data_IF_752246945956
#
_entry.id   IF_752246945956
#
_cell.length_a   1.000
_cell.length_b   1.000
_cell.length_c   1.000
_cell.angle_alpha   90.00
_cell.angle_beta   90.00
_cell.angle_gamma   90.00
#
_symmetry.space_group_name_H-M   'P 1'
#
loop_
_entity.id
_entity.type
_entity.pdbx_description
1 polymer ?
#
# COMPACT_ATOMS: atom_id res chain seq x y z
N UNK A 1 -16.14 20.32 -10.74
CA UNK A 1 -16.95 19.46 -11.65
C UNK A 1 -17.96 18.99 -11.43
N UNK A 2 -19.16 18.71 -11.55
CA UNK A 2 -19.91 17.91 -10.75
C UNK A 2 -20.07 16.79 -10.28
N UNK A 3 -20.14 16.46 -9.08
CA UNK A 3 -19.55 15.05 -8.72
C UNK A 3 -20.56 14.04 -9.09
N UNK A 4 -20.38 13.15 -9.16
CA UNK A 4 -21.01 11.86 -9.77
C UNK A 4 -21.40 10.97 -8.45
N UNK A 5 -23.15 10.76 -8.38
CA UNK A 5 -23.84 10.24 -7.84
C UNK A 5 -24.59 9.05 -7.69
N UNK A 6 -24.59 8.16 -7.05
CA UNK A 6 -25.03 6.91 -7.14
C UNK A 6 -25.61 6.09 -5.62
N UNK A 7 -26.95 5.80 -5.63
CA UNK A 7 -27.22 4.72 -4.83
C UNK A 7 -26.75 3.91 -4.14
N UNK A 8 -26.76 3.36 -2.97
CA UNK A 8 -26.33 2.51 -2.05
C UNK A 8 -26.59 1.14 -2.51
N UNK A 9 -28.07 0.97 -3.27
CA UNK A 9 -28.14 0.18 -3.53
C UNK A 9 -27.74 -0.57 -5.16
N UNK A 10 -26.93 0.42 -5.90
CA UNK A 10 -26.24 -0.42 -6.87
C UNK A 10 -25.04 -1.32 -6.94
N UNK A 11 -25.50 -2.26 -7.87
CA UNK A 11 -24.57 -2.95 -8.24
C UNK A 11 -23.60 -2.66 -8.41
N UNK A 12 -22.05 -2.96 -7.96
CA UNK A 12 -20.50 -2.63 -8.49
C UNK A 12 -20.30 -3.03 -10.03
N UNK A 13 -20.69 -3.82 -10.06
CA UNK A 13 -20.03 -3.85 -12.01
C UNK A 13 -20.94 -2.87 -12.59
N UNK A 14 -21.89 -2.59 -12.37
CA UNK A 14 -23.05 -1.22 -13.39
C UNK A 14 -22.24 -0.08 -13.04
N UNK A 15 -21.82 -0.11 -11.41
CA UNK A 15 -20.89 1.14 -11.06
C UNK A 15 -19.80 1.66 -11.96
N UNK A 16 -18.93 0.58 -12.22
CA UNK A 16 -17.64 0.17 -12.25
C UNK A 16 -17.98 1.12 -13.81
N UNK A 17 -18.50 0.16 -15.22
CA UNK A 17 -18.95 0.62 -16.02
C UNK A 17 -19.42 2.14 -16.20
N UNK A 18 -20.15 2.53 -15.44
CA UNK A 18 -20.76 3.93 -15.38
C UNK A 18 -19.83 4.97 -15.07
N UNK A 19 -18.89 4.68 -14.16
CA UNK A 19 -17.38 5.14 -13.73
C UNK A 19 -16.52 5.62 -14.63
N UNK A 20 -16.14 4.70 -15.86
CA UNK A 20 -15.62 4.52 -16.88
C UNK A 20 -15.91 5.31 -17.73
N UNK A 21 -17.33 5.20 -18.18
CA UNK A 21 -18.05 5.85 -19.35
C UNK A 21 -17.94 7.50 -18.53
N UNK A 22 -17.81 7.61 -17.16
CA UNK A 22 -18.14 9.08 -17.26
C UNK A 22 -17.11 9.94 -16.99
N UNK A 23 -15.88 9.11 -17.11
CA UNK A 23 -14.62 9.07 -16.30
C UNK A 23 -14.66 9.73 -15.14
N UNK A 24 -14.64 9.64 -14.45
CA UNK A 24 -15.59 9.97 -12.51
C UNK A 24 -14.36 9.20 -12.00
N UNK A 25 -13.18 9.78 -11.07
CA UNK A 25 -12.81 9.13 -10.18
C UNK A 25 -12.97 8.71 -8.64
N UNK A 26 -14.31 9.25 -8.96
CA UNK A 26 -15.08 9.07 -7.59
C UNK A 26 -16.06 9.39 -7.56
N UNK A 27 -16.94 8.87 -6.47
CA UNK A 27 -18.31 8.69 -6.77
C UNK A 27 -18.94 9.00 -5.50
N UNK A 28 -20.13 10.34 -5.14
CA UNK A 28 -20.79 9.54 -3.82
C UNK A 28 -21.91 8.80 -3.55
N UNK A 29 -21.97 8.54 -2.58
CA UNK A 29 -22.75 7.30 -2.42
C UNK A 29 -24.01 7.80 -1.64
N UNK A 30 -25.19 7.50 -1.92
CA UNK A 30 -26.83 7.94 -1.41
C UNK A 30 -27.45 6.79 -1.02
N UNK A 31 -28.09 7.68 0.41
CA UNK A 31 -29.53 6.42 0.45
C UNK A 31 -30.71 6.95 -0.05
N UNK A 32 -31.74 6.49 0.30
CA UNK A 32 -33.31 6.41 -0.95
C UNK A 32 -33.95 7.85 -0.27
N UNK A 33 -33.46 8.41 0.89
CA UNK A 33 -33.44 10.21 0.97
C UNK A 33 -32.95 10.70 0.04
N UNK A 34 -31.90 10.50 -0.13
CA UNK A 34 -30.67 11.22 -0.85
C UNK A 34 -29.54 11.99 0.07
N UNK A 35 -29.59 11.56 1.24
CA UNK A 35 -28.73 11.64 2.23
C UNK A 35 -27.23 10.83 2.05
N UNK A 36 -25.95 12.02 1.89
CA UNK A 36 -24.51 11.36 1.92
C UNK A 36 -24.30 10.47 2.76
N UNK A 37 -24.08 8.78 2.01
CA UNK A 37 -23.64 7.82 3.19
C UNK A 37 -22.11 7.48 3.43
N UNK A 38 -21.66 7.95 1.76
CA UNK A 38 -19.87 7.37 1.62
C UNK A 38 -19.61 8.04 0.82
N UNK A 39 -18.44 7.51 0.09
CA UNK A 39 -17.93 7.93 -1.41
C UNK A 39 -17.30 6.84 -1.52
N UNK A 40 -17.42 6.38 -2.59
CA UNK A 40 -16.40 5.46 -3.42
C UNK A 40 -15.07 5.45 -4.75
N UNK A 41 -13.76 5.16 -4.37
CA UNK A 41 -12.84 5.38 -5.97
C UNK A 41 -13.08 4.27 -6.89
N UNK A 42 -12.77 4.77 -8.22
CA UNK A 42 -12.84 3.75 -9.14
C UNK A 42 -11.80 2.46 -9.23
N UNK A 43 -10.44 2.82 -8.46
CA UNK A 43 -9.36 2.30 -7.89
C UNK A 43 -10.16 1.40 -6.82
N UNK A 44 -10.54 1.71 -5.94
CA UNK A 44 -11.21 0.99 -5.35
C UNK A 44 -11.59 -0.80 -5.82
N UNK A 45 -12.64 -0.11 -6.57
CA UNK A 45 -14.10 -1.04 -7.37
C UNK A 45 -12.97 -2.05 -8.09
N UNK A 46 -11.69 -1.40 -9.03
CA UNK A 46 -10.84 -2.46 -9.66
C UNK A 46 -9.80 -3.08 -8.79
N UNK A 47 -9.41 -2.76 -7.53
CA UNK A 47 -8.99 -3.69 -6.90
C UNK A 47 -9.63 -5.14 -6.15
N UNK A 48 -10.79 -4.58 -6.11
CA UNK A 48 -11.78 -5.59 -5.66
C UNK A 48 -12.01 -6.63 -6.75
N UNK A 49 -12.16 -6.28 -7.82
CA UNK A 49 -12.07 -7.65 -9.13
C UNK A 49 -11.20 -8.12 -9.46
N UNK A 50 -10.02 -7.01 -9.58
CA UNK A 50 -8.99 -7.62 -9.59
C UNK A 50 -7.88 -8.60 -8.62
N UNK A 51 -8.03 -8.04 -7.65
CA UNK A 51 -7.35 -8.65 -6.91
C UNK A 51 -5.87 -8.40 -6.55
N UNK A 52 -5.20 -9.34 -6.32
CA UNK A 52 -3.61 -9.21 -6.35
C UNK A 52 -3.56 -10.28 -8.00
N UNK A 53 -3.37 -9.84 -9.01
CA UNK A 53 -3.57 -10.90 -10.09
C UNK A 53 -1.74 -12.34 -9.47
N UNK A 54 -2.63 -13.52 -9.16
CA UNK A 54 -2.10 -14.75 -9.14
C UNK A 54 -1.86 -15.52 -10.09
N UNK A 55 -0.55 -15.83 -10.11
CA UNK A 55 -0.04 -17.12 -11.29
C UNK A 55 -0.26 -18.19 -10.85
N UNK A 56 -0.30 -19.51 -11.77
CA UNK A 56 -0.74 -20.99 -11.01
C UNK A 56 0.24 -21.23 -10.47
N UNK A 57 1.75 -20.57 -10.16
CA UNK A 57 2.87 -21.67 -9.71
C UNK A 57 3.62 -20.78 -8.50
N UNK A 58 3.41 -19.96 -7.96
CA UNK A 58 3.72 -19.11 -6.66
C UNK A 58 3.25 -19.24 -5.52
N UNK A 59 3.63 -19.69 -4.52
CA UNK A 59 3.46 -19.95 -3.13
C UNK A 59 4.34 -18.66 -2.09
N UNK A 60 2.92 -17.73 -2.36
CA UNK A 60 2.97 -16.69 -1.87
C UNK A 60 3.59 -15.47 -1.40
N UNK A 61 2.42 -14.52 -1.84
CA UNK A 61 2.77 -13.56 -2.62
C UNK A 61 4.18 -12.68 -1.91
N UNK A 62 4.87 -12.84 -2.95
CA UNK A 62 6.41 -11.70 -2.51
C UNK A 62 6.00 -10.09 -2.12
N UNK A 63 6.22 -9.98 -1.13
CA UNK A 63 5.63 -8.38 -0.52
C UNK A 63 6.65 -7.93 -0.91
N UNK A 64 7.76 -7.84 -1.38
CA UNK A 64 8.75 -7.29 -1.95
C UNK A 64 9.00 -7.22 -3.67
N UNK A 65 9.63 -6.60 -4.49
CA UNK A 65 10.28 -6.72 -5.92
C UNK A 65 11.81 -5.39 -5.95
N UNK A 66 12.05 -6.35 -6.40
CA UNK A 66 13.60 -5.91 -6.98
C UNK A 66 13.78 -4.78 -8.30
N UNK A 67 13.86 -3.52 -8.12
CA UNK A 67 13.71 -2.61 -8.92
C UNK A 67 15.18 -1.81 -9.87
N UNK A 68 16.12 -2.55 -8.85
CA UNK A 68 17.98 -1.75 -9.07
C UNK A 68 18.43 -2.64 -8.56
N UNK A 69 20.09 -2.09 -9.13
CA UNK A 69 21.05 -3.15 -8.23
C UNK A 69 20.75 -2.59 -6.62
N UNK A 70 20.64 -3.48 -5.80
CA UNK A 70 20.70 -3.38 -4.28
C UNK A 70 19.15 -2.47 -3.65
N UNK A 71 18.55 -2.18 -5.01
CA UNK A 71 17.05 -1.36 -4.59
C UNK A 71 15.92 -2.38 -4.75
N UNK A 72 15.21 -2.31 -3.76
CA UNK A 72 14.10 -3.11 -3.85
C UNK A 72 12.69 -2.02 -3.72
N UNK A 73 11.51 -2.54 -3.55
CA UNK A 73 10.20 -2.32 -3.81
C UNK A 73 9.62 -2.94 -2.60
N UNK A 74 9.10 -2.87 -1.64
CA UNK A 74 8.57 -3.33 -0.61
C UNK A 74 7.47 -2.83 0.24
N UNK A 75 6.41 -3.64 0.13
CA UNK A 75 4.89 -3.74 0.99
C UNK A 75 5.30 -3.76 2.35
N UNK A 76 5.06 -2.61 3.39
CA UNK A 76 5.60 -2.42 4.34
C UNK A 76 4.86 -3.62 5.56
N UNK A 77 3.43 -4.23 5.26
CA UNK A 77 3.37 -5.30 6.15
C UNK A 77 4.06 -6.72 5.49
N UNK A 78 5.28 -6.37 5.11
CA UNK A 78 6.57 -7.77 5.13
C UNK A 78 6.94 -7.89 7.01
N UNK A 79 6.51 -9.17 7.31
CA UNK A 79 7.06 -9.32 8.83
C UNK A 79 8.86 -9.08 8.84
N UNK A 80 9.08 -8.78 9.88
CA UNK A 80 10.88 -8.75 9.69
C UNK A 80 11.81 -9.46 9.40
N UNK A 81 11.22 -11.08 10.16
CA UNK A 81 11.96 -12.49 10.01
C UNK A 81 11.96 -12.89 8.29
N UNK A 82 10.84 -12.32 7.34
CA UNK A 82 10.88 -12.99 6.41
C UNK A 82 11.94 -11.66 5.04
N UNK A 83 11.67 -10.07 5.33
CA UNK A 83 12.53 -9.79 4.68
C UNK A 83 13.60 -9.31 5.20
N UNK A 84 13.95 -9.78 6.19
CA UNK A 84 15.75 -10.47 7.31
C UNK A 84 15.69 -11.53 6.05
N UNK A 85 15.53 -12.69 6.01
CA UNK A 85 15.44 -13.91 5.10
C UNK A 85 15.95 -13.65 3.98
N UNK A 86 15.00 -13.04 3.18
CA UNK A 86 14.93 -12.58 1.77
C UNK A 86 15.97 -11.86 1.49
N UNK A 87 16.41 -10.71 1.96
CA UNK A 87 17.28 -9.30 1.63
C UNK A 87 18.52 -9.50 2.20
N UNK A 88 18.64 -9.94 3.84
CA UNK A 88 19.61 -9.47 4.51
C UNK A 88 19.79 -8.01 5.50
N UNK A 89 18.26 -7.37 5.40
CA UNK A 89 18.21 -6.13 5.72
C UNK A 89 19.12 -5.99 7.03
N UNK A 90 19.00 -7.29 8.21
CA UNK A 90 19.20 -6.82 9.75
C UNK A 90 18.74 -6.05 10.08
N UNK A 91 17.19 -6.08 9.97
CA UNK A 91 16.44 -5.34 11.06
C UNK A 91 16.22 -6.04 12.65
N UNK A 92 16.27 -5.03 13.93
CA UNK A 92 16.64 -5.87 14.95
C UNK A 92 15.05 -6.86 14.87
N UNK A 93 15.13 -8.22 16.05
CA UNK A 93 13.81 -8.69 16.52
C UNK A 93 13.35 -7.75 17.62
N UNK A 94 12.33 -7.03 17.99
CA UNK A 94 11.68 -6.86 19.07
C UNK A 94 10.11 -7.17 19.08
N UNK A 95 10.24 -7.18 20.74
CA UNK A 95 8.28 -7.28 21.15
C UNK A 95 7.38 -6.10 20.50
N UNK A 96 8.14 -5.11 20.48
CA UNK A 96 7.16 -3.72 20.06
C UNK A 96 6.84 -3.94 18.41
N UNK A 97 6.92 -4.29 18.00
CA UNK A 97 6.75 -4.75 16.27
C UNK A 97 7.20 -6.24 15.60
N UNK A 98 6.21 -6.34 14.47
CA UNK A 98 6.30 -7.51 14.15
C UNK A 98 6.64 -7.39 12.16
N UNK A 99 6.11 -5.99 11.68
CA UNK A 99 6.44 -5.83 10.66
C UNK A 99 7.40 -4.53 10.30
N UNK A 100 7.45 -4.79 9.35
CA UNK A 100 8.40 -3.50 8.57
C UNK A 100 8.01 -2.03 8.87
N UNK A 101 6.15 -1.74 8.63
CA UNK A 101 6.00 -0.83 9.37
C UNK A 101 5.96 -0.28 10.18
N UNK A 102 6.18 -0.96 11.37
CA UNK A 102 5.95 -1.48 13.01
C UNK A 102 7.32 -0.82 13.42
N UNK A 103 8.21 -1.55 12.92
CA UNK A 103 9.58 -0.97 12.97
C UNK A 103 9.99 0.76 12.28
N UNK A 104 9.46 0.67 11.16
CA UNK A 104 9.44 2.26 10.64
C UNK A 104 8.86 2.99 11.21
N UNK A 105 7.96 2.86 12.30
CA UNK A 105 7.05 3.74 12.91
C UNK A 105 7.48 3.51 14.42
N UNK A 106 8.38 2.66 14.59
CA UNK A 106 9.15 2.60 16.05
C UNK A 106 10.34 3.45 16.38
N UNK A 107 11.15 3.82 14.99
CA UNK A 107 12.34 4.60 14.79
C UNK A 107 11.93 5.99 14.49
N UNK A 108 10.83 6.17 13.79
CA UNK A 108 10.19 7.64 13.40
C UNK A 108 9.99 8.19 14.64
N UNK A 109 8.98 7.58 15.38
CA UNK A 109 8.17 7.86 16.66
C UNK A 109 6.61 8.12 16.63
N UNK A 110 6.38 8.55 14.64
CA UNK A 110 5.01 8.72 14.32
C UNK A 110 5.85 8.26 12.91
N UNK A 111 3.64 8.29 12.13
CA UNK A 111 4.06 7.55 10.42
C UNK A 111 4.59 8.89 10.24
N UNK A 112 6.09 8.31 9.08
CA UNK A 112 6.85 9.19 8.50
C UNK A 112 6.11 9.70 6.88
N UNK A 113 6.20 10.31 6.79
CA UNK A 113 5.84 11.53 5.47
C UNK A 113 6.39 10.22 3.70
N UNK A 114 5.52 10.69 3.12
CA UNK A 114 6.17 10.31 1.67
C UNK A 114 7.58 11.15 1.40
N UNK A 115 8.80 10.63 0.99
CA UNK A 115 9.94 11.26 0.56
C UNK A 115 10.94 11.06 2.32
N UNK A 116 10.75 10.62 3.37
CA UNK A 116 10.92 10.84 4.36
C UNK A 116 11.73 9.19 3.97
N UNK A 117 13.57 9.34 4.94
CA UNK A 117 14.16 8.14 5.01
C UNK A 117 14.76 7.73 5.93
N UNK A 118 14.75 6.69 6.67
CA UNK A 118 15.09 5.92 7.80
C UNK A 118 16.05 5.00 7.69
N UNK A 119 17.37 5.44 8.10
CA UNK A 119 18.94 4.64 7.70
C UNK A 119 18.76 3.56 9.23
N UNK A 120 19.39 2.23 8.36
CA UNK A 120 19.93 1.58 9.68
C UNK A 120 21.20 0.63 9.13
N UNK A 121 21.96 0.79 9.45
CA UNK A 121 23.35 0.23 9.23
C UNK A 121 23.98 0.23 8.05
N UNK A 122 23.22 -0.72 6.55
CA UNK A 122 23.73 -0.40 5.27
C UNK A 122 22.94 -0.14 4.63
N UNK A 123 21.46 -0.20 5.06
CA UNK A 123 19.87 -0.60 4.19
C UNK A 123 19.25 1.06 4.61
N UNK A 124 18.68 1.87 3.53
CA UNK A 124 18.49 2.73 3.87
C UNK A 124 16.72 2.63 3.27
N UNK A 125 15.85 3.16 4.00
CA UNK A 125 14.55 3.03 4.06
C UNK A 125 13.55 4.22 3.54
N UNK A 126 13.50 4.76 2.11
CA UNK A 126 12.34 5.83 1.81
C UNK A 126 11.21 5.35 1.58
N UNK A 127 10.31 6.31 2.07
CA UNK A 127 8.78 6.62 2.11
C UNK A 127 8.16 6.57 0.88
N UNK A 128 8.27 5.86 -0.03
CA UNK A 128 7.57 6.17 -1.67
C UNK A 128 5.87 6.93 -1.69
N UNK A 129 4.83 6.10 -0.45
CA UNK A 129 3.96 6.50 -0.39
C UNK A 129 3.45 6.26 1.42
N UNK A 130 2.70 7.19 1.58
CA UNK A 130 2.41 7.24 3.32
C UNK A 130 1.01 8.14 3.28
N UNK A 131 0.09 7.61 3.88
CA UNK A 131 -1.04 8.60 4.58
C UNK A 131 -0.80 9.03 5.78
N UNK A 132 -1.61 9.58 6.63
CA UNK A 132 -2.04 9.85 8.07
C UNK A 132 -2.13 8.63 9.08
N UNK A 133 -2.23 7.25 8.35
CA UNK A 133 -2.59 6.56 9.01
C UNK A 133 -1.77 5.17 8.96
N UNK A 134 -1.14 5.22 7.76
CA UNK A 134 -0.36 4.10 6.86
C UNK A 134 0.72 4.43 6.33
N UNK A 135 1.98 3.53 6.28
CA UNK A 135 3.17 3.35 5.43
C UNK A 135 2.25 2.52 4.20
N UNK A 136 2.65 2.85 3.08
CA UNK A 136 1.82 2.02 2.28
C UNK A 136 2.92 1.24 1.10
N UNK A 137 4.08 1.85 0.94
CA UNK A 137 4.99 2.03 0.16
C UNK A 137 6.34 2.01 0.53
N UNK A 138 7.53 1.52 0.30
CA UNK A 138 8.97 1.49 1.32
C UNK A 138 10.13 1.12 -0.53
N UNK A 139 10.47 2.39 -0.29
CA UNK A 139 11.90 2.07 -1.37
C UNK A 139 13.17 1.32 -0.61
N UNK A 140 13.52 -0.11 -0.33
CA UNK A 140 14.73 -0.35 0.14
C UNK A 140 16.13 -0.16 -0.31
N UNK A 141 16.73 0.55 -0.13
CA UNK A 141 18.22 0.28 -0.82
C UNK A 141 19.34 -0.04 0.39
N UNK A 142 20.26 -0.90 -0.22
CA UNK A 142 21.10 -2.01 0.33
C UNK A 142 22.50 -1.50 -0.14
N UNK A 143 23.02 -0.81 0.55
CA UNK A 143 24.54 -0.50 0.20
C UNK A 143 25.21 -1.34 0.53
N UNK A 144 26.07 -2.02 -0.80
CA UNK A 144 26.93 -2.74 -0.47
C UNK A 144 28.56 -2.29 0.39
N UNK A 145 29.10 -2.89 1.33
CA UNK A 145 30.53 -2.43 1.79
C UNK A 145 31.54 -2.49 0.86
N UNK A 146 31.75 -2.39 0.09
CA UNK A 146 33.00 -2.33 -0.44
C UNK A 146 34.19 -2.85 0.45
#
# INVERSE_FOLDING_TARGET
RQPFYVPESKLVDELLDEMKEGRAGMAVVVDEYGGAVGVIALEDIIEEIVGEIEDEYDKGIKLWRKIGEGEYLVNPKIEIDVINDDLGVGIPESVDYETLSGFLLSEAGSIPKTGDKIKLKNCVFAITRATTRSIDEVKLVITKKK
#
